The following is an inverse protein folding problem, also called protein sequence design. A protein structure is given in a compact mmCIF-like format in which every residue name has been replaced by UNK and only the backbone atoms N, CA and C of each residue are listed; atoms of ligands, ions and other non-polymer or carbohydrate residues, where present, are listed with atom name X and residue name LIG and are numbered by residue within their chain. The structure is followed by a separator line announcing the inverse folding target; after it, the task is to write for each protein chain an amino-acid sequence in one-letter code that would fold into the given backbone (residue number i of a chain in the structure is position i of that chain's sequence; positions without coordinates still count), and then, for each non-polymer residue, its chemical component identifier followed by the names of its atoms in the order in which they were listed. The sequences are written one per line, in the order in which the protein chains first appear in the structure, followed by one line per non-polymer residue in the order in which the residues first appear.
data_IF_505866163158
#
_entry.id   IF_505866163158
#
_cell.length_a   1.000
_cell.length_b   1.000
_cell.length_c   1.000
_cell.angle_alpha   90.00
_cell.angle_beta   90.00
_cell.angle_gamma   90.00
#
_symmetry.space_group_name_H-M   'P 1'
#
loop_
_entity.id
_entity.type
_entity.pdbx_description
1 polymer ?
#
# COMPACT_ATOMS: atom_id res chain seq x y z
N UNK A 1 -11.88 4.76 -20.72
CA UNK A 1 -10.71 4.07 -20.53
C UNK A 1 -11.42 2.87 -20.62
N UNK A 2 -10.45 2.10 -21.82
CA UNK A 2 -10.68 0.47 -21.91
C UNK A 2 -9.28 0.06 -20.88
N UNK A 3 -9.50 -1.37 -20.43
CA UNK A 3 -8.66 -1.38 -19.89
C UNK A 3 -7.17 -2.00 -20.90
N UNK A 4 -5.99 -2.53 -20.07
CA UNK A 4 -4.96 -2.30 -20.72
C UNK A 4 -4.81 -3.72 -21.01
N UNK A 5 -4.44 -4.11 -22.60
CA UNK A 5 -4.62 -5.78 -22.54
C UNK A 5 -3.07 -6.21 -23.15
N UNK A 6 -2.45 -5.13 -22.82
CA UNK A 6 -0.73 -6.22 -23.04
C UNK A 6 -0.69 -6.50 -21.60
N UNK A 7 -0.97 -6.59 -20.37
CA UNK A 7 -1.10 -7.34 -19.13
C UNK A 7 -1.16 -8.85 -19.19
N UNK A 8 -0.94 -9.84 -18.62
CA UNK A 8 -1.19 -11.04 -18.34
C UNK A 8 -2.00 -11.11 -16.78
N UNK A 9 -3.43 -10.83 -16.66
CA UNK A 9 -4.17 -10.61 -15.30
C UNK A 9 -4.13 -12.25 -14.69
N UNK A 10 -3.61 -13.31 -14.74
CA UNK A 10 -2.95 -14.22 -14.03
C UNK A 10 -2.00 -14.52 -13.19
N UNK A 11 -1.03 -13.80 -13.88
CA UNK A 11 0.24 -13.73 -13.61
C UNK A 11 0.87 -12.48 -13.36
N UNK A 12 0.31 -11.47 -13.11
CA UNK A 12 0.91 -10.28 -12.90
C UNK A 12 1.02 -9.64 -11.72
N UNK A 13 -0.03 -10.30 -10.73
CA UNK A 13 0.27 -10.26 -9.37
C UNK A 13 1.70 -11.04 -8.70
N UNK A 14 1.85 -11.82 -9.17
CA UNK A 14 3.30 -12.87 -8.68
C UNK A 14 4.35 -12.38 -9.65
N UNK A 15 4.56 -11.85 -10.35
CA UNK A 15 5.75 -11.52 -11.16
C UNK A 15 5.88 -9.69 -10.71
N UNK A 16 4.89 -9.03 -10.06
CA UNK A 16 5.05 -8.04 -9.24
C UNK A 16 5.47 -8.39 -7.72
N UNK A 17 5.26 -9.21 -7.31
CA UNK A 17 5.78 -9.97 -5.94
C UNK A 17 7.38 -10.00 -6.27
N UNK A 18 7.38 -11.16 -6.77
CA UNK A 18 8.98 -11.26 -7.13
C UNK A 18 9.98 -10.15 -7.45
N UNK A 19 9.44 -9.30 -8.29
CA UNK A 19 10.32 -7.80 -8.35
C UNK A 19 10.48 -7.12 -7.15
N UNK A 20 9.15 -6.93 -6.17
CA UNK A 20 9.46 -6.58 -4.63
C UNK A 20 10.34 -7.19 -3.64
N UNK A 21 10.42 -8.56 -3.72
CA UNK A 21 11.46 -9.69 -3.19
C UNK A 21 12.67 -8.97 -3.99
N UNK A 22 12.90 -8.96 -5.31
CA UNK A 22 14.82 -8.34 -5.84
C UNK A 22 14.69 -6.99 -4.93
N UNK A 23 13.99 -5.82 -4.97
CA UNK A 23 14.08 -4.59 -4.42
C UNK A 23 14.92 -5.09 -3.07
N UNK A 24 13.97 -6.05 -2.32
CA UNK A 24 14.36 -5.87 -0.83
C UNK A 24 15.41 -6.32 -0.27
N UNK A 25 15.78 -7.34 -1.52
CA UNK A 25 17.20 -8.29 -1.12
C UNK A 25 18.24 -7.35 -1.37
N UNK A 26 17.73 -6.15 -2.57
CA UNK A 26 19.17 -5.25 -2.65
C UNK A 26 19.32 -5.45 -4.25
N UNK A 27 19.00 -6.43 -4.64
CA UNK A 27 19.25 -7.17 -6.24
C UNK A 27 18.83 -5.63 -7.41
N UNK A 28 17.80 -4.86 -6.90
CA UNK A 28 17.69 -3.50 -7.91
C UNK A 28 17.59 -2.25 -6.59
N UNK A 29 18.27 -1.16 -7.01
CA UNK A 29 18.31 -0.29 -6.44
C UNK A 29 17.96 1.27 -6.96
N UNK A 30 17.13 1.04 -8.23
CA UNK A 30 16.90 2.13 -8.88
C UNK A 30 14.97 2.09 -9.01
N UNK A 31 14.40 1.10 -7.91
CA UNK A 31 13.17 1.36 -8.20
C UNK A 31 12.98 1.91 -6.06
N UNK A 32 11.49 2.90 -6.15
CA UNK A 32 10.76 3.29 -4.90
C UNK A 32 9.53 3.02 -5.09
N UNK A 33 8.97 2.50 -3.90
CA UNK A 33 7.58 2.75 -4.07
C UNK A 33 7.13 2.85 -2.60
N UNK A 34 6.00 3.75 -2.44
CA UNK A 34 5.37 4.61 -1.77
C UNK A 34 3.70 3.77 -1.91
N UNK A 35 3.94 2.88 -0.92
CA UNK A 35 2.45 2.55 -0.99
C UNK A 35 1.44 3.35 0.36
N UNK A 36 0.32 3.06 0.51
CA UNK A 36 -0.71 4.00 1.17
C UNK A 36 -1.73 2.97 2.25
N UNK A 37 -2.50 2.98 3.19
CA UNK A 37 -3.18 2.43 3.88
C UNK A 37 -4.12 2.95 3.41
N UNK A 38 -5.23 1.90 3.19
CA UNK A 38 -7.00 1.77 2.43
C UNK A 38 -7.80 2.29 2.99
N UNK A 39 -7.71 2.17 4.72
CA UNK A 39 -8.91 2.87 5.69
C UNK A 39 -7.79 3.70 6.54
N UNK A 40 -8.68 4.66 7.29
CA UNK A 40 -8.36 4.74 8.50
C UNK A 40 -8.50 4.07 9.34
N UNK A 41 -7.15 4.67 10.71
CA UNK A 41 -7.03 3.71 11.62
C UNK A 41 -7.26 4.59 13.04
N UNK A 42 -8.06 4.17 13.99
CA UNK A 42 -8.66 5.18 15.11
C UNK A 42 -9.23 4.61 16.34
N UNK A 43 -9.58 5.08 17.14
CA UNK A 43 -10.19 4.17 18.50
C UNK A 43 -11.44 4.99 18.42
N UNK A 44 -12.23 4.14 19.42
CA UNK A 44 -13.60 4.78 19.73
C UNK A 44 -13.44 5.61 20.93
N UNK A 45 -13.89 6.42 21.23
CA UNK A 45 -13.92 7.77 21.91
C UNK A 45 -15.52 7.40 22.82
N UNK A 46 -15.43 8.50 23.77
CA UNK A 46 -16.73 8.28 24.64
C UNK A 46 -18.05 9.08 23.70
N UNK A 47 -19.32 8.63 23.27
CA UNK A 47 -20.29 8.30 22.89
C UNK A 47 -20.10 7.62 21.76
N UNK A 48 -19.38 6.51 21.77
CA UNK A 48 -19.29 5.78 20.47
C UNK A 48 -18.67 6.55 19.68
N UNK A 49 -17.72 7.77 19.36
CA UNK A 49 -17.66 8.35 18.16
C UNK A 49 -16.50 7.58 17.61
N UNK A 50 -15.73 7.23 16.84
CA UNK A 50 -14.63 6.69 16.12
C UNK A 50 -13.74 8.04 15.61
N UNK A 51 -12.98 8.27 16.46
CA UNK A 51 -11.94 9.64 16.47
C UNK A 51 -10.73 8.51 15.56
N UNK A 52 -10.52 9.53 14.40
CA UNK A 52 -9.11 8.64 13.55
C UNK A 52 -7.68 9.21 14.21
N UNK A 53 -7.21 8.52 13.96
CA UNK A 53 -5.66 8.79 14.27
C UNK A 53 -4.80 8.74 12.95
N UNK A 54 -4.73 8.03 11.92
CA UNK A 54 -4.21 7.81 10.92
C UNK A 54 -5.62 7.76 9.48
N UNK A 55 -5.52 8.75 8.45
CA UNK A 55 -6.48 8.48 7.57
C UNK A 55 -6.03 7.78 6.63
N UNK A 56 -7.23 7.33 5.80
CA UNK A 56 -7.13 6.58 4.38
C UNK A 56 -6.28 7.25 3.85
N UNK A 57 -5.47 6.24 2.77
CA UNK A 57 -5.08 6.46 1.65
C UNK A 57 -3.27 7.63 2.60
N UNK A 58 -2.90 7.75 3.85
CA UNK A 58 -1.70 7.87 4.35
C UNK A 58 -0.72 7.14 3.97
N UNK A 59 0.83 7.59 3.27
CA UNK A 59 1.37 6.86 2.88
C UNK A 59 2.20 6.07 4.11
N UNK A 60 2.98 4.76 3.85
CA UNK A 60 3.23 4.28 4.66
C UNK A 60 4.73 4.04 4.49
N UNK A 61 5.68 4.08 5.28
CA UNK A 61 5.20 3.82 6.71
C UNK A 61 4.63 5.55 7.62
N UNK A 62 4.06 4.99 8.47
CA UNK A 62 3.42 6.10 9.04
C UNK A 62 3.54 6.22 10.29
N UNK A 63 3.70 6.93 11.56
CA UNK A 63 3.24 7.21 12.69
C UNK A 63 2.49 8.34 13.52
N UNK A 64 1.63 8.11 14.07
CA UNK A 64 1.29 9.37 15.00
C UNK A 64 1.26 9.05 16.18
N UNK A 65 1.60 9.89 17.43
CA UNK A 65 1.82 9.84 18.41
C UNK A 65 1.42 10.42 19.26
#
# INVERSE_FOLDING_TARGET
KEANQSVNPDEVVAVGAAVQSGVIKGDRKDVLLIDVTPLSLGIETKGGIMTKLIERNTAIPTKRS
#
